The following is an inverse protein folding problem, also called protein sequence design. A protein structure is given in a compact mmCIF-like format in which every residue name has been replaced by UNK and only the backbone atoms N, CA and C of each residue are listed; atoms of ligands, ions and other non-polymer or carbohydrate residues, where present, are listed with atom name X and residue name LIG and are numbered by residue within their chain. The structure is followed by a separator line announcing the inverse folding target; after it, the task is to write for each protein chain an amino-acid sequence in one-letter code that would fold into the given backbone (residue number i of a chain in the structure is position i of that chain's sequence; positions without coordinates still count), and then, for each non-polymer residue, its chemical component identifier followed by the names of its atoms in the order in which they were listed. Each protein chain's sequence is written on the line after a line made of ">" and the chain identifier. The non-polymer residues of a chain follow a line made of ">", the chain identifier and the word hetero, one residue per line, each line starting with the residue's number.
data_IF_664083546329
#
_entry.id   IF_664083546329
#
_cell.length_a   1.000
_cell.length_b   1.000
_cell.length_c   1.000
_cell.angle_alpha   90.00
_cell.angle_beta   90.00
_cell.angle_gamma   90.00
#
_symmetry.space_group_name_H-M   'P 1'
#
loop_
_entity.id
_entity.type
_entity.pdbx_description
1 polymer ?
#
# COMPACT_ATOMS: atom_id res chain seq x y z
N UNK A 1 -4.77 12.87 1.51
CA UNK A 1 -4.21 11.70 1.81
C UNK A 1 -4.52 10.51 2.97
N UNK A 2 -5.14 10.70 3.47
CA UNK A 2 -5.66 10.10 5.01
C UNK A 2 -6.77 8.75 3.88
N UNK A 3 -7.28 8.93 3.37
CA UNK A 3 -8.63 7.93 2.91
C UNK A 3 -7.54 7.68 1.47
N UNK A 4 -6.58 7.37 0.65
CA UNK A 4 -5.86 6.39 0.50
C UNK A 4 -4.85 5.72 1.33
N UNK A 5 -4.42 6.82 2.43
CA UNK A 5 -3.46 5.72 3.28
C UNK A 5 -4.51 4.69 4.02
N UNK A 6 -5.68 4.92 4.59
CA UNK A 6 -6.66 4.09 5.03
C UNK A 6 -6.88 2.76 3.51
N UNK A 7 -7.40 3.21 2.92
CA UNK A 7 -8.16 2.32 1.85
C UNK A 7 -6.66 1.33 1.12
N UNK A 8 -5.33 1.97 1.33
CA UNK A 8 -4.03 0.99 1.10
C UNK A 8 -4.13 0.06 1.89
N UNK A 9 -4.13 0.63 3.30
CA UNK A 9 -3.96 -0.12 4.05
C UNK A 9 -5.00 -1.25 4.38
N UNK A 10 -5.47 -1.15 4.13
CA UNK A 10 -7.07 -1.95 3.96
C UNK A 10 -6.95 -3.17 3.27
N UNK A 11 -6.51 -2.74 2.36
CA UNK A 11 -6.59 -3.44 0.73
C UNK A 11 -4.86 -3.89 1.36
N UNK A 12 -3.65 -3.71 1.98
CA UNK A 12 -2.77 -4.54 2.60
C UNK A 12 -3.18 -5.55 3.26
N UNK A 13 -4.01 -5.42 4.26
CA UNK A 13 -4.37 -6.08 5.14
C UNK A 13 -5.37 -7.59 5.08
N UNK A 14 -6.43 -7.30 3.66
CA UNK A 14 -6.69 -8.26 2.97
C UNK A 14 -5.80 -8.81 2.30
N UNK A 15 -5.22 -8.57 1.68
CA UNK A 15 -4.05 -8.66 0.60
C UNK A 15 -3.26 -10.13 1.52
N UNK A 16 -2.37 -9.60 2.75
CA UNK A 16 -1.83 -10.19 3.81
C UNK A 16 -2.18 -11.85 3.93
N UNK A 17 -4.10 -11.30 4.72
CA UNK A 17 -4.45 -12.64 4.64
C UNK A 17 -4.58 -13.54 4.08
N UNK A 18 -4.83 -13.41 2.47
CA UNK A 18 -5.09 -14.50 1.09
C UNK A 18 -3.27 -14.66 0.64
N UNK A 19 -2.33 -14.17 0.70
CA UNK A 19 -0.74 -14.58 1.01
C UNK A 19 -0.65 -15.40 1.56
N UNK A 20 -1.15 -15.01 2.84
CA UNK A 20 -0.03 -16.02 4.09
C UNK A 20 -1.22 -17.40 4.15
N UNK A 21 -2.46 -17.36 3.16
CA UNK A 21 -3.13 -18.71 3.00
C UNK A 21 -2.48 -19.97 3.89
N UNK A 22 -3.42 -19.84 5.33
CA UNK A 22 -3.29 -20.33 6.05
C UNK A 22 -1.87 -20.46 6.75
N UNK A 23 -0.62 -21.00 5.90
CA UNK A 23 0.53 -20.94 6.28
C UNK A 23 1.14 -19.64 7.34
N UNK A 24 1.17 -19.90 8.32
CA UNK A 24 1.33 -18.78 9.47
C UNK A 24 3.31 -18.73 9.79
N UNK A 25 4.24 -19.86 9.21
CA UNK A 25 5.61 -19.57 9.40
C UNK A 25 6.09 -19.34 8.73
N UNK A 26 5.67 -18.80 7.06
CA UNK A 26 6.63 -18.61 5.92
C UNK A 26 6.45 -17.01 6.19
N UNK A 27 7.29 -16.42 5.88
CA UNK A 27 7.56 -15.07 5.37
C UNK A 27 7.01 -14.50 4.33
N UNK A 28 6.46 -13.28 4.77
CA UNK A 28 5.45 -12.35 3.83
C UNK A 28 6.35 -10.90 3.66
N UNK A 29 6.25 -10.76 2.44
CA UNK A 29 7.00 -9.36 1.88
C UNK A 29 6.54 -8.56 0.62
N UNK A 30 5.70 -7.74 0.74
CA UNK A 30 5.11 -7.42 -0.37
C UNK A 30 5.21 -5.46 0.02
N UNK A 31 4.87 -4.61 -1.12
CA UNK A 31 4.16 -3.53 -1.17
C UNK A 31 3.34 -3.09 -1.23
N UNK A 32 2.30 -3.17 -0.74
CA UNK A 32 0.90 -2.82 -0.90
C UNK A 32 0.22 -1.29 -2.17
N UNK A 33 1.54 -0.35 -1.61
CA UNK A 33 1.37 1.00 -2.39
C UNK A 33 1.76 0.65 -3.51
N UNK A 34 2.96 0.07 -3.90
CA UNK A 34 3.33 -0.49 -5.19
C UNK A 34 2.39 -0.90 -5.74
N UNK A 35 1.59 -1.94 -5.19
CA UNK A 35 0.01 -3.13 -5.72
C UNK A 35 -0.96 -2.09 -6.56
N UNK A 36 -1.47 -1.33 -5.12
CA UNK A 36 -2.28 -0.87 -5.38
C UNK A 36 -2.22 0.75 -6.40
N UNK A 37 -1.67 0.97 -6.18
CA UNK A 37 -1.34 2.00 -7.29
C UNK A 37 -0.94 1.55 -8.87
N UNK A 38 -0.43 0.44 -9.23
CA UNK A 38 -0.32 -0.32 -10.38
C UNK A 38 -2.15 -0.49 -10.83
N UNK A 39 -2.76 -1.12 -9.65
CA UNK A 39 -3.93 -1.62 -10.08
C UNK A 39 -5.06 -0.56 -10.07
N UNK A 40 -4.75 0.50 -9.30
CA UNK A 40 -5.50 1.70 -9.80
C UNK A 40 -5.26 2.33 -11.26
N UNK A 41 -4.00 2.41 -11.49
CA UNK A 41 -3.91 2.29 -12.78
C UNK A 41 -4.68 1.93 -13.79
N UNK A 42 -4.70 0.61 -13.88
CA UNK A 42 -5.68 -0.01 -14.61
C UNK A 42 -7.16 -0.33 -14.41
N UNK A 43 -7.44 0.36 -13.35
CA UNK A 43 -9.05 0.92 -13.21
C UNK A 43 -9.18 2.08 -13.86
N UNK A 44 -8.49 3.33 -14.28
CA UNK A 44 -8.38 4.33 -15.25
C UNK A 44 -9.81 3.53 -16.95
N UNK A 45 -9.19 2.27 -17.05
CA UNK A 45 -9.56 1.93 -18.10
C UNK A 45 -10.94 0.82 -18.40
N UNK A 46 -11.38 0.35 -16.72
CA UNK A 46 -12.47 0.13 -16.48
C UNK A 46 -13.32 0.31 -16.25
N UNK A 47 -14.74 -0.19 -16.37
CA UNK A 47 -15.83 0.28 -16.82
C UNK A 47 -16.91 -1.12 -16.05
N UNK A 48 -18.26 -0.65 -16.03
CA UNK A 48 -19.19 -1.60 -15.42
C UNK A 48 -18.69 -2.43 -14.37
N UNK A 49 -19.65 -3.49 -13.91
CA UNK A 49 -18.60 -4.44 -12.95
C UNK A 49 -17.47 -4.76 -12.63
N UNK A 50 -16.29 -4.69 -14.11
CA UNK A 50 -15.21 -4.63 -13.85
C UNK A 50 -14.25 -3.34 -12.64
N UNK A 51 -15.15 -2.51 -13.14
CA UNK A 51 -14.14 -1.27 -12.41
C UNK A 51 -14.94 -1.18 -10.87
N UNK A 52 -16.40 -1.67 -10.55
CA UNK A 52 -16.55 -2.01 -9.38
C UNK A 52 -15.90 -2.95 -8.39
N UNK A 53 -15.87 -4.14 -9.39
CA UNK A 53 -14.77 -5.03 -8.41
C UNK A 53 -13.27 -4.45 -8.28
N UNK A 54 -12.42 -3.73 -9.05
CA UNK A 54 -11.46 -3.44 -8.53
C UNK A 54 -11.92 -2.09 -7.69
N UNK A 55 -12.48 -1.67 -7.61
CA UNK A 55 -12.62 -0.34 -6.88
C UNK A 55 -13.12 -1.08 -5.25
N UNK A 56 -14.19 -2.15 -5.29
CA UNK A 56 -13.73 -2.98 -3.84
C UNK A 56 -12.89 -3.62 -3.90
N UNK A 57 -11.76 -4.08 -4.08
CA UNK A 57 -11.19 -5.48 -3.42
C UNK A 57 -9.63 -4.19 -3.49
N UNK A 58 -9.74 -3.15 -3.88
CA UNK A 58 -8.55 -1.97 -3.96
C UNK A 58 -8.94 -1.03 -2.15
N UNK A 59 -10.49 -1.40 -1.78
CA UNK A 59 -11.05 -0.81 -0.38
C UNK A 59 -11.34 0.78 -0.80
N UNK A 60 -11.00 1.31 -2.17
CA UNK A 60 -11.38 2.78 -2.64
C UNK A 60 -12.41 3.08 -2.33
N UNK A 61 -13.70 2.81 -2.10
CA UNK A 61 -15.18 2.46 -1.41
C UNK A 61 -14.88 2.72 0.21
N UNK A 62 -15.68 3.91 0.55
CA UNK A 62 -15.76 3.61 2.18
C UNK A 62 -16.64 2.40 2.71
N UNK A 63 -15.90 2.08 4.40
CA UNK A 63 -16.59 1.16 5.06
C UNK A 63 -17.64 2.13 5.04
N UNK A 64 -19.24 1.63 5.10
CA UNK A 64 -19.95 2.61 6.20
C UNK A 64 -19.31 2.56 7.70
N UNK A 65 -19.13 4.06 8.27
CA UNK A 65 -19.05 3.90 9.55
C UNK A 65 -19.71 3.28 10.27
N UNK A 66 -19.48 2.51 11.19
CA UNK A 66 -19.94 1.99 12.26
C UNK A 66 -21.26 2.82 12.83
N UNK A 67 -22.68 2.86 12.73
CA UNK A 67 -23.71 3.92 12.82
C UNK A 67 -23.72 4.24 14.46
N UNK A 68 -23.19 5.39 14.89
CA UNK A 68 -23.65 5.90 15.94
C UNK A 68 -24.91 5.58 16.59
N UNK A 69 -25.50 4.96 17.44
CA UNK A 69 -27.06 4.26 17.70
C UNK A 69 -27.52 6.03 17.55
N UNK A 70 -28.46 5.75 16.70
CA UNK A 70 -29.63 6.95 17.36
C UNK A 70 -31.09 6.93 17.63
N UNK A 71 -31.44 7.37 18.80
CA UNK A 71 -32.48 6.68 19.57
C UNK A 71 -33.55 6.96 18.38
N UNK A 72 -34.31 6.37 18.30
CA UNK A 72 -35.95 6.43 17.64
C UNK A 72 -36.83 7.12 18.65
N UNK A 73 -37.30 8.54 18.52
CA UNK A 73 -38.75 8.66 18.88
C UNK A 73 -39.14 9.84 18.24
N UNK A 74 -40.50 10.60 17.70
CA UNK A 74 -41.45 10.81 17.87
C UNK A 74 -42.51 11.49 16.47
N UNK A 75 -43.03 10.91 16.68
CA UNK A 75 -44.38 10.70 15.38
C UNK A 75 -45.25 12.20 16.03
N UNK A 76 -46.20 13.17 14.98
CA UNK A 76 -46.76 13.82 15.45
C UNK A 76 -47.22 14.46 14.05
N UNK A 77 -48.05 14.82 13.52
CA UNK A 77 -49.90 14.18 13.02
C UNK A 77 -50.54 15.28 12.42
N UNK A 78 -51.43 14.53 11.41
CA UNK A 78 -51.88 15.51 9.97
C UNK A 78 -53.23 16.06 11.08
N UNK A 79 -53.49 17.58 10.25
CA UNK A 79 -54.17 18.27 8.94
C UNK A 79 -54.63 19.16 9.02
N UNK A 80 -55.84 19.85 8.31
CA UNK A 80 -55.44 20.63 7.25
C UNK A 80 -56.30 21.77 6.79
N UNK A 81 -56.62 22.93 5.79
CA UNK A 81 -57.98 23.28 5.25
C UNK A 81 -57.75 24.57 5.29
N UNK A 82 -57.83 25.33 4.37
CA UNK A 82 -58.81 25.77 3.17
C UNK A 82 -59.31 27.25 3.06
N UNK A 83 -59.42 28.55 2.65
CA UNK A 83 -60.29 29.35 2.14
C UNK A 83 -59.89 30.52 1.77
N UNK A 84 -59.83 31.05 -0.04
CA UNK A 84 -60.76 31.26 -0.71
C UNK A 84 -60.95 32.81 -0.70
N UNK A 85 -61.00 33.64 -2.04
CA UNK A 85 -61.14 35.02 -2.03
C UNK A 85 -60.76 36.11 -3.64
N UNK A 86 -61.76 34.88 -4.64
CA UNK A 86 -62.33 35.97 -5.45
C UNK A 86 -61.93 37.27 -6.41
N UNK A 87 -61.69 37.27 -7.65
CA UNK A 87 -61.80 37.78 -8.94
C UNK A 87 -60.74 39.77 -9.12
N UNK A 88 -60.56 39.45 -10.18
CA UNK A 88 -60.60 40.75 -11.24
C UNK A 88 -59.67 40.86 -12.38
N UNK A 89 -60.50 41.05 -13.79
CA UNK A 89 -59.88 40.94 -14.76
C UNK A 89 -59.09 42.05 -15.34
N UNK A 90 -57.42 42.34 -16.04
CA UNK A 90 -57.46 43.19 -17.47
C UNK A 90 -56.32 42.99 -17.70
N UNK A 91 -55.94 42.90 -18.92
CA UNK A 91 -54.55 42.74 -20.02
C UNK A 91 -54.42 44.28 -20.42
N UNK A 92 -53.11 44.65 -21.50
CA UNK A 92 -52.65 43.59 -21.51
C UNK A 92 -50.72 43.97 -21.57
N UNK A 93 -49.86 43.03 -21.95
CA UNK A 93 -48.28 43.46 -22.31
C UNK A 93 -47.34 44.53 -21.75
N UNK A 94 -46.53 43.80 -21.35
CA UNK A 94 -45.29 44.83 -21.66
C UNK A 94 -43.75 43.62 -21.62
N UNK A 95 -43.51 42.95 -22.29
CA UNK A 95 -42.22 42.03 -22.62
C UNK A 95 -41.22 42.85 -21.61
N UNK A 96 -40.43 41.66 -20.71
CA UNK A 96 -39.71 41.67 -19.71
C UNK A 96 -38.39 40.26 -20.55
N UNK A 97 -37.58 40.74 -21.08
CA UNK A 97 -36.34 40.11 -21.33
C UNK A 97 -36.28 39.53 -19.66
N UNK A 98 -36.39 37.84 -19.44
CA UNK A 98 -35.32 37.23 -18.58
C UNK A 98 -34.36 36.65 -19.32
N UNK A 99 -33.41 37.21 -18.54
CA UNK A 99 -31.50 36.86 -18.49
C UNK A 99 -31.79 35.20 -18.30
N UNK A 100 -31.95 34.66 -19.01
CA UNK A 100 -31.34 33.23 -19.11
C UNK A 100 -29.90 33.20 -18.24
N UNK A 101 -30.32 32.71 -16.72
CA UNK A 101 -28.88 32.33 -16.10
C UNK A 101 -28.93 30.82 -16.54
N UNK A 102 -27.40 30.36 -16.99
CA UNK A 102 -27.82 29.33 -17.07
C UNK A 102 -27.01 28.69 -15.96
N UNK A 103 -28.10 27.56 -15.47
CA UNK A 103 -27.89 27.21 -14.51
C UNK A 103 -27.04 25.95 -14.17
N UNK A 104 -25.86 26.25 -13.34
CA UNK A 104 -24.50 25.68 -12.77
C UNK A 104 -25.21 24.78 -12.93
N UNK A 105 -24.33 23.49 -13.54
CA UNK A 105 -24.94 21.97 -13.22
C UNK A 105 -24.90 21.94 -11.91
N UNK A 106 -26.12 20.83 -11.21
CA UNK A 106 -26.12 20.52 -9.39
C UNK A 106 -24.83 19.54 -9.31
N UNK A 107 -24.78 20.40 -8.06
CA UNK A 107 -23.41 20.29 -7.21
C UNK A 107 -23.86 18.68 -6.78
N UNK A 108 -22.78 17.71 -6.39
CA UNK A 108 -23.26 16.12 -6.76
C UNK A 108 -23.49 16.13 -5.24
N UNK A 109 -24.84 14.91 -5.13
CA UNK A 109 -24.82 14.44 -3.80
C UNK A 109 -23.97 14.11 -3.12
N UNK A 110 -23.84 14.24 -1.32
CA UNK A 110 -22.78 13.82 -0.35
C UNK A 110 -22.90 12.51 -0.51
N UNK A 111 -22.03 12.14 -1.16
CA UNK A 111 -21.69 10.65 -1.53
C UNK A 111 -21.04 9.88 -2.78
N UNK A 112 -20.97 10.46 -3.38
CA UNK A 112 -19.67 10.91 -4.45
C UNK A 112 -18.70 10.87 -4.28
N UNK A 113 -17.97 10.59 -4.14
CA UNK A 113 -16.54 11.32 -3.85
C UNK A 113 -15.69 10.19 -5.18
N UNK A 114 -15.44 11.04 -6.19
CA UNK A 114 -15.51 10.68 -7.72
C UNK A 114 -14.31 9.81 -7.97
N UNK A 115 -14.33 8.76 -8.52
CA UNK A 115 -12.95 7.92 -8.82
C UNK A 115 -12.02 8.99 -9.54
N UNK A 116 -11.73 9.94 -9.91
CA UNK A 116 -10.97 11.18 -10.07
C UNK A 116 -9.89 11.13 -8.69
N UNK A 117 -10.65 11.69 -7.76
CA UNK A 117 -10.13 12.10 -6.15
C UNK A 117 -8.99 10.40 -5.75
N UNK A 118 -9.07 9.54 -6.53
CA UNK A 118 -8.15 8.26 -5.83
C UNK A 118 -7.06 8.38 -6.74
N UNK A 119 -7.08 8.85 -8.41
CA UNK A 119 -6.17 8.88 -8.84
C UNK A 119 -5.40 9.99 -8.45
N UNK A 120 -5.73 11.15 -8.18
CA UNK A 120 -5.29 12.20 -7.73
C UNK A 120 -4.53 12.11 -6.79
N UNK A 121 -5.12 11.70 -5.57
CA UNK A 121 -4.28 11.06 -4.39
C UNK A 121 -2.92 10.34 -4.53
N UNK A 122 -3.05 9.35 -5.48
CA UNK A 122 -1.82 8.79 -5.96
C UNK A 122 -0.78 9.44 -6.46
N UNK A 123 -0.88 10.55 -7.49
CA UNK A 123 -0.24 11.52 -8.26
C UNK A 123 0.66 11.95 -6.81
N UNK A 124 -0.46 12.82 -6.13
CA UNK A 124 0.13 13.22 -4.71
C UNK A 124 1.00 12.40 -4.06
N UNK A 125 0.83 11.56 -3.73
CA UNK A 125 1.51 10.35 -2.90
C UNK A 125 3.02 10.24 -3.66
N UNK A 126 2.91 9.93 -4.91
CA UNK A 126 4.23 9.63 -5.64
C UNK A 126 5.08 10.83 -5.78
N UNK A 127 4.26 12.06 -6.14
CA UNK A 127 5.07 13.25 -5.86
C UNK A 127 5.87 13.73 -4.66
N UNK A 128 5.31 13.25 -3.70
CA UNK A 128 5.48 13.28 -2.39
C UNK A 128 7.00 12.21 -1.75
N UNK A 129 6.63 11.34 -2.63
CA UNK A 129 7.72 10.16 -2.30
C UNK A 129 8.99 9.93 -3.28
N UNK A 130 9.15 10.57 -4.18
CA UNK A 130 10.08 11.01 -4.88
C UNK A 130 10.65 12.75 -5.21
N UNK A 131 10.05 13.14 -4.25
CA UNK A 131 11.03 14.81 -3.87
C UNK A 131 12.20 15.19 -4.25
N UNK A 132 12.87 15.79 -5.27
CA UNK A 132 14.07 16.00 -4.86
C UNK A 132 14.88 16.21 -4.10
N UNK A 133 15.94 15.39 -3.98
CA UNK A 133 16.98 15.87 -2.48
C UNK A 133 16.26 15.34 -1.22
N UNK A 134 15.41 13.93 -1.03
CA UNK A 134 15.08 13.11 -0.50
C UNK A 134 15.91 12.33 -0.08
N UNK A 135 16.42 12.01 1.33
CA UNK A 135 17.96 11.05 1.51
C UNK A 135 17.61 9.85 2.18
N UNK A 136 17.21 9.44 0.52
CA UNK A 136 16.42 7.84 0.53
C UNK A 136 15.54 8.00 -0.98
N UNK A 137 16.15 6.30 -1.56
CA UNK A 137 16.24 6.29 -2.84
C UNK A 137 14.61 5.10 -2.85
N UNK A 138 13.69 5.50 -3.34
CA UNK A 138 12.74 4.59 -3.94
C UNK A 138 12.51 4.57 -5.49
N UNK A 139 12.65 3.47 -5.92
CA UNK A 139 12.71 3.09 -7.42
C UNK A 139 11.31 2.13 -7.24
N UNK A 140 10.25 2.66 -8.26
CA UNK A 140 9.23 2.55 -8.82
C UNK A 140 9.27 2.02 -10.37
N UNK A 141 9.36 0.77 -10.39
CA UNK A 141 9.01 0.01 -12.00
C UNK A 141 7.29 -0.09 -12.00
N UNK A 142 6.75 0.50 -12.25
CA UNK A 142 5.31 0.44 -12.84
C UNK A 142 5.09 0.63 -13.84
N UNK A 143 4.51 -0.55 -14.74
CA UNK A 143 4.37 -0.33 -16.26
C UNK A 143 3.14 -1.26 -17.04
N UNK A 144 2.09 -1.07 -17.74
CA UNK A 144 1.28 -1.68 -18.39
C UNK A 144 2.15 -2.15 -19.68
N UNK A 145 1.78 -3.55 -20.37
CA UNK A 145 2.84 -3.67 -21.61
C UNK A 145 1.28 -4.54 -22.13
N UNK A 146 0.49 -3.92 -23.08
CA UNK A 146 -0.04 -4.46 -24.08
C UNK A 146 0.09 -4.72 -25.33
N UNK A 147 -0.55 -5.55 -25.72
CA UNK A 147 -0.25 -6.42 -27.32
C UNK A 147 -0.43 -5.46 -28.46
N UNK A 148 0.84 -5.24 -29.41
CA UNK A 148 0.88 -4.44 -30.00
C UNK A 148 -0.19 -3.86 -31.22
N UNK A 149 -0.96 -5.28 -31.39
CA UNK A 149 -1.63 -4.99 -32.00
C UNK A 149 -3.36 -4.41 -31.63
N UNK A 150 -3.27 -4.13 -30.80
CA UNK A 150 -4.27 -2.79 -29.91
C UNK A 150 -4.28 -1.34 -30.22
N UNK A 151 -5.60 -0.93 -30.16
CA UNK A 151 -5.38 0.50 -30.73
C UNK A 151 -5.53 0.93 -29.26
N UNK A 152 -5.27 1.95 -28.59
CA UNK A 152 -5.16 2.13 -27.08
C UNK A 152 -6.00 3.88 -27.05
N UNK A 153 -7.01 4.00 -26.38
CA UNK A 153 -7.26 5.52 -25.83
C UNK A 153 -6.40 6.55 -25.40
N UNK A 154 -6.08 7.40 -26.28
CA UNK A 154 -5.43 8.48 -26.10
C UNK A 154 -5.87 9.05 -24.44
N UNK A 155 -6.89 9.18 -24.23
CA UNK A 155 -7.15 9.76 -22.74
C UNK A 155 -6.94 8.85 -21.52
N UNK A 156 -6.62 7.29 -21.61
CA UNK A 156 -6.11 6.42 -20.99
C UNK A 156 -4.75 6.91 -20.88
N UNK A 157 -3.96 6.72 -21.52
CA UNK A 157 -2.92 7.09 -22.02
C UNK A 157 -2.07 8.41 -21.22
N UNK A 158 -2.77 9.09 -21.82
CA UNK A 158 -2.48 10.30 -20.66
C UNK A 158 -2.98 10.79 -19.28
N UNK A 159 -4.19 10.19 -18.98
CA UNK A 159 -4.07 9.80 -17.53
C UNK A 159 -3.45 9.20 -16.87
N UNK A 160 -3.04 7.91 -17.40
CA UNK A 160 -2.03 7.06 -16.72
C UNK A 160 -0.62 7.51 -16.20
N UNK A 161 -0.13 8.50 -17.69
CA UNK A 161 0.88 9.25 -17.50
C UNK A 161 0.93 10.39 -16.62
N UNK A 162 0.24 11.04 -16.30
CA UNK A 162 -0.24 12.32 -15.77
C UNK A 162 -0.59 11.59 -14.01
N UNK A 163 -1.33 10.57 -13.97
CA UNK A 163 -1.67 10.60 -12.52
C UNK A 163 -0.67 9.13 -11.65
N UNK A 164 0.30 8.05 -12.84
CA UNK A 164 0.77 7.67 -12.33
C UNK A 164 2.49 7.27 -12.31
N UNK A 165 2.63 8.45 -13.82
CA UNK A 165 4.31 8.76 -14.15
C UNK A 165 4.66 7.61 -14.70
N UNK A 166 3.43 6.61 -15.21
CA UNK A 166 3.09 5.04 -16.00
C UNK A 166 2.81 5.57 -17.63
N UNK A 167 3.35 4.42 -18.33
CA UNK A 167 2.85 4.60 -19.44
C UNK A 167 2.45 3.18 -19.49
N UNK A 168 1.48 2.68 -20.61
CA UNK A 168 1.64 1.95 -21.82
C UNK A 168 2.42 1.58 -22.06
N UNK A 169 3.07 0.47 -22.50
CA UNK A 169 3.92 -0.17 -23.77
C UNK A 169 3.80 -1.12 -24.80
N UNK A 170 3.57 -0.97 -26.12
CA UNK A 170 2.99 -1.47 -26.85
C UNK A 170 3.97 -3.11 -27.36
N UNK A 171 3.98 -4.37 -26.70
CA UNK A 171 4.47 -5.55 -26.95
C UNK A 171 4.17 -6.18 -27.96
N UNK A 172 4.96 -6.79 -28.86
CA UNK A 172 4.66 -8.53 -29.57
C UNK A 172 4.73 -9.18 -29.12
N UNK A 173 4.15 -9.87 -28.16
CA UNK A 173 4.03 -11.24 -27.34
C UNK A 173 4.61 -12.65 -27.93
N UNK A 174 4.47 -12.66 -29.28
CA UNK A 174 4.49 -13.74 -29.92
C UNK A 174 6.03 -14.13 -29.63
N UNK A 175 6.71 -12.35 -29.47
CA UNK A 175 8.25 -12.85 -29.96
C UNK A 175 8.89 -12.99 -28.33
N UNK A 176 10.14 -13.85 -28.54
CA UNK A 176 10.49 -14.57 -27.12
C UNK A 176 11.54 -13.06 -26.92
N UNK A 177 11.95 -11.85 -27.35
CA UNK A 177 12.19 -10.87 -27.30
C UNK A 177 11.64 -10.11 -26.10
N UNK A 178 10.20 -10.19 -25.94
CA UNK A 178 9.36 -8.96 -25.13
C UNK A 178 9.44 -9.65 -23.81
N UNK A 179 9.60 -10.89 -23.47
CA UNK A 179 9.89 -11.19 -21.69
C UNK A 179 11.08 -10.60 -21.45
N UNK A 180 12.42 -10.46 -22.29
CA UNK A 180 13.61 -10.04 -21.97
C UNK A 180 13.71 -8.70 -22.06
N UNK A 181 13.12 -7.80 -23.30
CA UNK A 181 12.87 -6.56 -22.99
C UNK A 181 12.39 -6.13 -21.85
N UNK A 182 10.80 -6.38 -21.41
CA UNK A 182 10.32 -5.99 -19.59
C UNK A 182 11.71 -6.38 -19.10
N UNK A 183 12.00 -7.28 -18.60
CA UNK A 183 12.77 -7.64 -17.73
C UNK A 183 14.23 -6.41 -17.76
N UNK A 184 14.57 -6.39 -18.51
CA UNK A 184 15.64 -5.66 -18.83
C UNK A 184 15.26 -4.23 -18.53
N UNK A 185 14.05 -3.92 -19.10
CA UNK A 185 13.88 -2.31 -18.69
C UNK A 185 13.17 -2.40 -16.62
N UNK A 186 12.70 -3.50 -16.17
CA UNK A 186 12.37 -3.43 -14.91
C UNK A 186 13.85 -3.23 -14.17
N UNK A 187 15.14 -4.17 -14.15
CA UNK A 187 16.04 -4.16 -13.72
C UNK A 187 16.98 -2.85 -13.79
N UNK A 188 16.64 -1.71 -14.94
CA UNK A 188 17.08 -0.97 -15.25
C UNK A 188 16.41 -0.08 -14.12
N UNK A 189 15.37 0.26 -14.36
CA UNK A 189 14.03 0.88 -13.35
C UNK A 189 14.35 0.69 -12.12
N UNK A 190 14.84 -0.54 -11.25
CA UNK A 190 15.39 -0.75 -10.05
C UNK A 190 16.41 -1.04 -9.57
N UNK A 191 17.46 -0.43 -10.32
CA UNK A 191 18.81 0.31 -10.41
C UNK A 191 19.85 -1.34 -10.04
N UNK A 192 20.06 -2.15 -11.33
CA UNK A 192 20.05 -3.54 -11.23
C UNK A 192 19.67 -4.92 -10.33
N UNK A 193 18.71 -4.38 -8.75
CA UNK A 193 18.45 -4.95 -7.65
C UNK A 193 17.03 -6.21 -7.99
N UNK A 194 16.40 -5.44 -8.61
CA UNK A 194 15.05 -6.66 -9.77
C UNK A 194 15.49 -7.07 -10.77
N UNK A 195 16.15 -8.69 -11.10
CA UNK A 195 16.20 -9.20 -12.32
C UNK A 195 15.28 -10.00 -12.53
N UNK A 196 15.05 -10.81 -13.79
CA UNK A 196 14.03 -11.99 -13.77
C UNK A 196 12.77 -11.75 -13.22
N UNK A 197 11.94 -10.58 -13.42
CA UNK A 197 10.82 -10.13 -13.12
C UNK A 197 9.86 -11.05 -13.51
N UNK A 198 9.61 -11.24 -14.74
CA UNK A 198 8.96 -12.78 -15.83
C UNK A 198 9.70 -13.28 -15.68
N UNK A 199 9.28 -14.48 -14.98
CA UNK A 199 9.62 -15.97 -15.37
C UNK A 199 9.83 -16.60 -16.90
N UNK A 200 10.75 -17.81 -17.53
CA UNK A 200 10.39 -18.42 -18.41
C UNK A 200 8.82 -19.37 -18.74
N UNK A 201 8.20 -18.79 -19.62
CA UNK A 201 6.95 -19.16 -19.91
C UNK A 201 6.09 -18.84 -19.13
N UNK A 202 5.93 -17.43 -18.68
CA UNK A 202 5.49 -16.24 -17.79
C UNK A 202 4.20 -15.86 -18.60
N UNK A 203 5.01 -15.71 -20.05
CA UNK A 203 4.00 -15.24 -21.12
C UNK A 203 4.23 -15.62 -22.49
N UNK A 204 3.14 -15.74 -23.24
CA UNK A 204 3.12 -16.70 -24.45
C UNK A 204 2.20 -15.20 -25.54
N UNK A 205 1.80 -15.94 -26.50
CA UNK A 205 1.50 -15.53 -27.79
C UNK A 205 -0.35 -15.06 -27.34
N UNK A 206 -0.32 -15.34 -26.27
CA UNK A 206 -2.37 -15.33 -25.36
C UNK A 206 -2.38 -14.24 -25.01
N UNK A 207 -1.18 -13.90 -24.57
CA UNK A 207 -1.27 -12.68 -23.53
C UNK A 207 -1.78 -11.37 -24.33
N UNK A 208 -2.31 -10.76 -23.57
CA UNK A 208 -3.20 -9.59 -24.10
C UNK A 208 -2.66 -8.12 -22.96
N UNK A 209 -2.45 -8.32 -22.09
CA UNK A 209 -2.00 -7.02 -21.09
C UNK A 209 -1.62 -7.55 -19.93
N UNK A 210 -0.03 -7.59 -19.53
CA UNK A 210 0.44 -7.52 -18.15
C UNK A 210 0.90 -6.16 -17.63
N UNK A 211 0.31 -6.20 -16.23
CA UNK A 211 1.02 -5.23 -15.60
C UNK A 211 2.10 -5.94 -14.40
N UNK A 212 3.50 -4.99 -14.71
CA UNK A 212 4.54 -4.99 -14.38
C UNK A 212 4.81 -4.33 -12.96
N UNK A 213 4.92 -4.94 -11.69
CA UNK A 213 5.03 -3.90 -10.48
C UNK A 213 6.55 -4.22 -10.06
N UNK A 214 7.33 -3.38 -9.79
CA UNK A 214 8.65 -3.93 -8.97
C UNK A 214 8.64 -2.83 -8.55
N UNK A 215 9.40 -2.78 -6.99
CA UNK A 215 9.58 -1.73 -6.21
C UNK A 215 10.92 -1.83 -5.30
N UNK A 216 11.45 -1.06 -5.49
CA UNK A 216 13.41 -1.01 -5.14
C UNK A 216 12.84 0.16 -3.20
N UNK A 217 13.45 -0.01 -2.08
CA UNK A 217 13.91 1.02 -1.45
C UNK A 217 14.94 0.41 -0.99
N UNK A 218 15.87 1.99 -0.60
CA UNK A 218 16.80 1.98 0.38
C UNK A 218 16.94 3.10 0.82
N UNK A 219 17.42 3.26 1.83
CA UNK A 219 17.33 4.56 3.05
C UNK A 219 18.60 4.13 4.08
N UNK A 220 19.18 5.37 4.85
CA UNK A 220 20.21 5.16 5.89
C UNK A 220 19.30 4.98 7.55
N UNK A 221 19.70 4.56 8.42
CA UNK A 221 18.83 4.80 9.45
C UNK A 221 19.41 5.95 10.24
N UNK A 222 18.51 6.78 10.60
CA UNK A 222 18.76 7.83 11.54
C UNK A 222 20.14 8.17 12.67
N UNK A 223 20.15 6.73 13.11
CA UNK A 223 21.07 6.16 14.13
C UNK A 223 21.37 4.38 13.85
N UNK A 224 22.66 4.62 13.28
CA UNK A 224 23.04 3.48 12.98
C UNK A 224 23.22 2.26 13.70
N UNK A 225 23.16 0.95 13.35
CA UNK A 225 24.06 0.12 14.41
C UNK A 225 25.26 -0.16 13.77
N UNK A 226 26.43 0.10 14.95
CA UNK A 226 27.82 -0.62 14.90
C UNK A 226 27.97 -1.86 14.11
N UNK A 227 29.14 -1.62 13.25
CA UNK A 227 28.94 -3.21 12.46
C UNK A 227 30.31 -3.56 13.21
N UNK A 228 30.87 -3.94 14.42
CA UNK A 228 31.35 -3.86 15.20
C UNK A 228 30.77 -4.90 16.52
N UNK A 229 29.34 -4.21 16.96
CA UNK A 229 28.43 -5.11 17.66
C UNK A 229 27.28 -5.79 16.89
N UNK A 230 27.42 -6.40 15.60
CA UNK A 230 27.05 -7.50 15.22
C UNK A 230 27.91 -8.61 15.26
N UNK A 231 26.84 -9.58 15.95
CA UNK A 231 27.52 -10.86 16.46
C UNK A 231 26.78 -12.43 15.94
N UNK A 232 26.79 -12.98 16.62
CA UNK A 232 25.91 -14.94 16.02
C UNK A 232 25.07 -14.63 16.98
N UNK A 233 23.56 -14.51 16.67
CA UNK A 233 22.78 -14.96 17.61
C UNK A 233 21.90 -15.92 17.10
N UNK A 234 21.18 -16.10 17.99
CA UNK A 234 20.06 -17.34 17.75
C UNK A 234 18.57 -16.90 17.25
N UNK A 235 18.12 -16.98 16.50
CA UNK A 235 16.77 -16.51 16.31
C UNK A 235 15.63 -17.69 16.30
N UNK A 236 14.59 -17.67 17.18
CA UNK A 236 13.34 -18.22 17.38
C UNK A 236 12.62 -18.41 16.38
N UNK A 237 12.79 -20.04 15.97
CA UNK A 237 11.22 -20.04 14.43
C UNK A 237 9.83 -20.18 15.23
N UNK A 238 9.80 -20.73 16.38
CA UNK A 238 8.60 -20.95 17.05
C UNK A 238 9.29 -21.48 18.85
N UNK A 239 8.36 -22.13 19.59
CA UNK A 239 9.01 -22.86 20.95
C UNK A 239 9.76 -23.38 20.64
N UNK A 240 10.39 -24.42 20.06
CA UNK A 240 11.30 -25.20 20.29
C UNK A 240 12.53 -25.46 18.66
N UNK A 241 12.39 -24.21 17.97
CA UNK A 241 13.74 -24.55 16.95
C UNK A 241 14.04 -23.14 17.39
N UNK A 242 15.63 -23.28 16.45
CA UNK A 242 16.12 -21.85 16.24
C UNK A 242 16.86 -21.80 15.48
N UNK A 243 17.74 -20.92 14.65
CA UNK A 243 18.36 -20.70 13.27
C UNK A 243 19.35 -19.52 14.22
N UNK A 244 20.58 -19.83 13.26
CA UNK A 244 21.72 -18.71 13.92
C UNK A 244 21.55 -17.90 12.78
N UNK A 245 21.76 -16.64 13.06
CA UNK A 245 21.40 -15.13 12.79
C UNK A 245 22.79 -14.12 13.05
N UNK A 246 22.87 -13.35 12.02
CA UNK A 246 23.67 -12.14 12.20
C UNK A 246 22.60 -10.81 13.23
N UNK A 247 22.85 -10.61 14.08
CA UNK A 247 22.25 -9.98 15.26
C UNK A 247 22.74 -8.48 15.74
N UNK A 248 22.43 -7.82 14.43
CA UNK A 248 22.75 -6.20 14.92
C UNK A 248 22.27 -5.87 16.34
N UNK A 249 22.92 -4.76 17.07
CA UNK A 249 22.63 -4.54 18.30
C UNK A 249 23.16 -3.16 18.63
N UNK A 250 22.00 -2.16 18.68
CA UNK A 250 22.85 -0.96 19.48
C UNK A 250 21.71 -0.07 20.64
N UNK A 251 22.27 0.67 21.15
CA UNK A 251 21.51 1.07 22.15
C UNK A 251 21.33 2.83 21.92
N UNK A 252 20.18 3.12 22.01
CA UNK A 252 20.47 4.85 21.74
C UNK A 252 18.62 5.25 21.92
N UNK A 253 18.30 6.47 22.11
CA UNK A 253 16.69 7.07 21.53
C UNK A 253 16.57 6.28 20.65
N UNK A 254 14.89 5.78 20.84
CA UNK A 254 13.75 5.49 20.25
C UNK A 254 12.38 5.68 20.62
N UNK A 255 11.71 6.20 19.44
CA UNK A 255 10.40 5.95 19.93
C UNK A 255 9.79 4.42 19.80
N UNK A 256 9.19 4.01 21.52
CA UNK A 256 8.54 2.38 21.47
C UNK A 256 7.63 2.93 22.30
N UNK A 257 6.67 2.18 22.19
CA UNK A 257 5.56 1.90 22.81
C UNK A 257 5.11 0.47 22.75
N UNK A 258 4.27 0.40 24.15
CA UNK A 258 3.66 -1.33 24.59
C UNK A 258 2.37 -1.13 24.16
N UNK A 259 1.97 -2.74 23.52
CA UNK A 259 0.66 -2.91 23.59
C UNK A 259 -0.08 -3.81 24.21
N UNK A 260 -0.29 -3.37 25.68
CA UNK A 260 -0.76 -4.68 26.48
C UNK A 260 -1.77 -5.46 26.17
N UNK A 261 -2.48 -5.30 25.40
CA UNK A 261 -3.70 -6.34 24.51
C UNK A 261 -3.34 -7.31 23.95
N UNK A 262 -1.71 -7.36 23.13
CA UNK A 262 -1.58 -7.79 22.48
C UNK A 262 0.01 -8.46 23.06
N UNK A 263 0.13 -8.38 24.76
CA UNK A 263 1.38 -8.58 25.27
C UNK A 263 2.69 -8.12 23.77
N UNK A 264 2.91 -7.21 23.62
CA UNK A 264 3.85 -7.24 22.46
C UNK A 264 4.15 -5.29 22.56
N UNK A 265 5.06 -5.29 21.94
CA UNK A 265 6.20 -3.69 21.90
C UNK A 265 5.74 -3.23 20.23
N UNK A 266 5.83 -2.30 20.26
CA UNK A 266 6.21 -1.21 18.57
C UNK A 266 7.21 -0.37 18.95
N UNK A 267 8.32 -0.44 18.39
CA UNK A 267 9.69 -0.04 18.01
C UNK A 267 9.90 0.79 16.29
N UNK A 268 9.97 1.83 16.69
CA UNK A 268 9.92 2.81 15.67
C UNK A 268 11.38 3.33 15.23
N UNK A 269 11.97 2.82 14.26
CA UNK A 269 13.47 3.19 13.38
C UNK A 269 13.43 4.10 12.42
N UNK A 270 13.28 5.33 12.54
CA UNK A 270 13.45 6.10 11.45
C UNK A 270 14.35 6.49 10.47
N UNK A 271 14.42 6.04 9.34
CA UNK A 271 15.61 6.64 8.54
C UNK A 271 15.72 8.34 8.30
N UNK A 272 17.05 8.70 7.62
CA UNK A 272 17.45 10.05 7.56
C UNK A 272 16.41 10.77 6.64
N UNK A 273 16.20 12.07 6.94
CA UNK A 273 15.02 12.83 6.76
C UNK A 273 13.95 12.89 7.94
N UNK A 274 13.34 11.55 8.48
CA UNK A 274 12.18 11.10 9.14
C UNK A 274 11.31 11.05 9.02
N UNK A 275 11.05 11.56 6.83
CA UNK A 275 10.06 10.79 6.59
C UNK A 275 9.39 9.74 5.95
N UNK A 276 10.05 8.90 6.49
CA UNK A 276 10.19 7.33 6.19
C UNK A 276 10.77 6.93 7.46
N UNK A 277 10.04 5.99 8.02
CA UNK A 277 10.40 5.11 9.22
C UNK A 277 10.03 3.21 8.87
N UNK A 278 10.91 2.28 9.51
CA UNK A 278 10.37 1.12 9.70
C UNK A 278 9.97 0.69 10.95
N UNK A 279 9.08 0.12 11.04
CA UNK A 279 8.06 0.18 12.37
C UNK A 279 8.16 -1.50 12.40
N UNK A 280 8.63 -2.00 14.22
CA UNK A 280 8.38 -3.31 14.33
C UNK A 280 7.25 -3.28 15.34
N UNK A 281 6.88 -4.32 15.25
CA UNK A 281 5.38 -5.16 16.15
C UNK A 281 6.36 -6.57 16.42
N UNK A 282 6.60 -6.59 17.94
CA UNK A 282 7.04 -7.63 18.43
C UNK A 282 6.80 -8.32 19.31
N UNK A 283 5.86 -9.58 19.50
CA UNK A 283 5.12 -10.05 21.30
C UNK A 283 6.31 -9.84 21.75
N UNK A 284 5.63 -9.88 23.30
CA UNK A 284 6.99 -10.44 24.03
C UNK A 284 7.55 -11.67 24.04
N UNK A 285 6.38 -12.44 23.89
CA UNK A 285 6.78 -13.71 23.94
C UNK A 285 5.82 -14.77 22.92
N UNK A 286 6.89 -15.99 22.36
CA UNK A 286 5.65 -17.53 21.48
C UNK A 286 4.85 -17.75 22.08
N UNK A 287 3.83 -17.21 22.33
CA UNK A 287 2.87 -17.88 23.01
C UNK A 287 2.05 -18.92 22.84
N UNK A 288 1.65 -18.94 20.85
CA UNK A 288 1.05 -20.00 20.49
C UNK A 288 1.83 -21.34 19.88
N UNK A 289 1.48 -22.12 19.70
CA UNK A 289 2.59 -23.55 18.67
C UNK A 289 2.99 -22.94 17.13
N UNK A 290 3.07 -21.84 16.87
CA UNK A 290 3.57 -21.60 15.99
C UNK A 290 4.46 -20.61 15.66
N UNK A 291 4.27 -18.98 15.47
CA UNK A 291 5.09 -18.19 14.99
C UNK A 291 4.77 -16.97 16.49
N UNK A 292 3.69 -16.82 17.23
CA UNK A 292 3.63 -16.16 17.73
C UNK A 292 2.62 -14.95 17.32
N UNK A 293 2.89 -14.67 16.25
CA UNK A 293 2.02 -13.83 16.11
C UNK A 293 0.66 -14.02 15.34
N UNK A 294 -0.13 -15.05 15.63
CA UNK A 294 -1.52 -15.51 15.37
C UNK A 294 -2.49 -14.24 16.09
N UNK A 295 -2.86 -14.02 16.72
CA UNK A 295 -3.23 -12.65 17.67
C UNK A 295 -2.87 -11.65 17.12
N UNK A 296 -1.59 -11.85 16.85
CA UNK A 296 -1.48 -9.75 16.40
C UNK A 296 -1.82 -10.05 14.66
N UNK A 297 -1.62 -10.91 14.01
CA UNK A 297 -2.35 -10.81 12.57
C UNK A 297 -3.97 -10.59 12.58
N UNK A 298 -4.46 -11.35 13.89
CA UNK A 298 -6.16 -11.46 13.63
C UNK A 298 -6.63 -9.79 14.58
N UNK A 299 -5.57 -9.03 15.05
CA UNK A 299 -6.23 -7.95 15.54
C UNK A 299 -5.83 -6.56 14.80
N UNK A 300 -4.88 -7.08 14.21
CA UNK A 300 -4.33 -5.65 12.82
C UNK A 300 -4.91 -5.66 12.01
N UNK A 301 -5.80 -4.33 11.97
CA UNK A 301 -6.91 -3.19 11.39
C UNK A 301 -6.07 -2.16 11.04
N UNK A 302 -6.65 -0.97 10.36
CA UNK A 302 -6.09 0.41 10.05
C UNK A 302 -5.47 1.28 11.22
N UNK A 303 -7.22 1.39 12.08
CA UNK A 303 -7.48 1.71 13.28
C UNK A 303 -6.42 1.22 14.78
N UNK A 304 -6.14 0.00 14.54
CA UNK A 304 -5.18 -0.22 15.48
C UNK A 304 -3.88 -0.19 15.16
N UNK A 305 -3.54 -0.48 14.22
CA UNK A 305 -2.02 -0.02 13.37
C UNK A 305 -1.90 1.92 13.66
N UNK A 306 -2.69 2.31 13.62
CA UNK A 306 -2.29 4.05 13.86
C UNK A 306 -2.73 4.47 15.27
N UNK A 307 -3.64 3.49 16.15
CA UNK A 307 -3.50 3.56 17.60
C UNK A 307 -2.66 3.25 17.83
N UNK A 308 -1.43 2.13 17.65
CA UNK A 308 -0.30 1.54 18.12
C UNK A 308 0.43 2.51 17.65
N UNK A 309 0.80 3.09 16.87
CA UNK A 309 1.50 3.80 16.07
C UNK A 309 1.71 5.30 16.56
N UNK A 310 0.81 5.83 16.83
CA UNK A 310 0.27 7.45 17.51
C UNK A 310 1.57 8.44 18.00
N UNK A 311 1.67 9.32 17.70
CA UNK A 311 2.69 10.04 18.32
C UNK A 311 2.78 10.00 19.63
N UNK A 312 1.47 10.41 20.39
CA UNK A 312 1.32 10.30 21.56
C UNK A 312 1.85 8.56 22.43
N UNK A 313 1.52 8.00 21.69
CA UNK A 313 1.63 7.12 22.89
C UNK A 313 3.36 6.00 22.36
N UNK A 314 4.19 6.35 21.35
CA UNK A 314 5.23 6.28 20.62
C UNK A 314 6.39 7.24 21.48
N UNK A 315 6.90 6.60 23.22
CA UNK A 315 7.45 7.57 23.94
C UNK A 315 8.91 7.37 23.39
N UNK A 316 9.81 8.73 23.15
CA UNK A 316 11.25 8.86 23.00
C UNK A 316 11.54 8.30 24.61
N UNK A 317 12.67 7.41 24.43
CA UNK A 317 13.40 7.02 25.40
C UNK A 317 14.30 5.79 24.91
N UNK A 318 15.07 5.46 25.66
CA UNK A 318 16.35 4.58 25.56
C UNK A 318 16.39 3.10 25.36
N UNK A 319 16.47 2.56 24.33
CA UNK A 319 16.12 0.81 24.37
C UNK A 319 17.67 0.64 23.42
N UNK A 320 17.55 -0.32 23.86
CA UNK A 320 18.52 -1.12 23.63
C UNK A 320 18.25 -2.56 22.46
N UNK A 321 18.33 -2.51 21.11
CA UNK A 321 17.57 -2.77 20.10
C UNK A 321 18.84 -4.06 20.00
N UNK A 322 17.91 -4.94 18.70
CA UNK A 322 18.37 -6.38 18.87
C UNK A 322 17.53 -6.69 17.72
N UNK A 323 18.54 -6.64 16.43
CA UNK A 323 17.46 -6.57 14.85
C UNK A 323 18.26 -7.32 14.10
N UNK A 324 18.12 -8.69 13.47
CA UNK A 324 18.49 -9.72 12.52
C UNK A 324 18.59 -8.56 11.12
N UNK A 325 20.19 -9.07 10.56
CA UNK A 325 20.68 -8.57 9.43
C UNK A 325 19.33 -9.61 8.83
N UNK A 326 19.21 -9.20 7.58
CA UNK A 326 18.42 -9.59 6.52
C UNK A 326 17.82 -9.27 5.10
N UNK A 327 18.06 -10.14 4.07
CA UNK A 327 17.39 -10.06 2.65
C UNK A 327 16.33 -10.51 2.21
N UNK A 328 15.24 -9.74 1.29
CA UNK A 328 14.31 -10.64 1.13
C UNK A 328 13.75 -9.68 0.10
N UNK A 329 13.76 -11.40 -0.84
CA UNK A 329 13.56 -10.65 -2.72
C UNK A 329 12.12 -12.18 -2.25
N UNK A 330 10.68 -11.30 -2.52
CA UNK A 330 9.50 -12.25 -3.30
C UNK A 330 8.71 -11.48 -3.94
N UNK A 331 8.51 -12.39 -4.98
CA UNK A 331 7.59 -12.72 -6.27
C UNK A 331 6.36 -12.90 -5.83
N UNK A 332 4.98 -12.37 -6.35
CA UNK A 332 3.68 -13.01 -6.37
C UNK A 332 3.09 -13.23 -8.23
N UNK A 333 2.37 -14.09 -8.32
CA UNK A 333 1.49 -13.71 -9.34
C UNK A 333 0.38 -13.30 -8.75
N UNK A 334 -0.15 -12.45 -8.55
CA UNK A 334 -1.24 -11.86 -8.49
C UNK A 334 -3.10 -12.26 -8.83
N UNK A 335 -2.37 -13.06 -9.90
CA UNK A 335 -3.62 -13.11 -10.79
C UNK A 335 -4.95 -13.61 -9.68
N UNK A 336 -4.45 -15.04 -9.36
CA UNK A 336 -5.22 -15.78 -8.45
C UNK A 336 -5.85 -14.89 -6.79
N UNK A 337 -4.66 -14.65 -6.67
CA UNK A 337 -4.71 -13.76 -5.21
C UNK A 337 -5.76 -12.82 -5.62
N UNK A 338 -5.66 -12.02 -6.12
CA UNK A 338 -7.17 -10.82 -6.67
C UNK A 338 -8.46 -11.15 -6.81
N UNK A 339 -8.48 -12.51 -7.82
CA UNK A 339 -9.70 -13.09 -8.02
C UNK A 339 -10.19 -13.64 -7.06
N UNK A 340 -9.33 -14.81 -5.89
CA UNK A 340 -10.00 -14.80 -4.40
C UNK A 340 -10.24 -13.63 -3.73
N UNK A 341 -10.09 -12.44 -3.98
CA UNK A 341 -10.29 -11.34 -3.25
C UNK A 341 -11.39 -10.26 -3.89
N UNK A 342 -12.24 -11.25 -5.39
CA UNK A 342 -13.49 -11.02 -5.81
C UNK A 342 -12.86 -9.92 -6.87
N UNK A 343 -11.97 -9.81 -7.86
CA UNK A 343 -11.16 -8.94 -8.43
C UNK A 343 -11.64 -10.04 -9.58
N UNK A 344 -12.59 -10.54 -10.23
CA UNK A 344 -12.38 -11.66 -11.24
C UNK A 344 -12.87 -11.19 -12.89
N UNK A 345 -13.72 -10.26 -12.97
CA UNK A 345 -13.78 -9.68 -14.45
C UNK A 345 -13.01 -9.03 -15.23
N UNK A 346 -11.60 -8.20 -14.52
CA UNK A 346 -10.73 -8.09 -15.11
C UNK A 346 -9.33 -9.36 -15.96
N UNK A 347 -10.03 -10.36 -15.16
CA UNK A 347 -9.08 -11.06 -15.13
C UNK A 347 -10.33 -12.59 -16.51
N UNK A 348 -10.96 -12.17 -16.59
CA UNK A 348 -12.03 -13.15 -17.56
C UNK A 348 -12.50 -12.44 -19.13
N UNK A 349 -12.22 -12.84 -20.48
CA UNK A 349 -12.22 -12.65 -21.66
C UNK A 349 -14.24 -12.40 -21.71
N UNK A 350 -14.94 -12.80 -21.34
CA UNK A 350 -16.26 -12.86 -21.09
C UNK A 350 -16.63 -12.12 -20.31
N UNK A 351 -15.97 -11.14 -19.46
CA UNK A 351 -17.00 -10.64 -18.55
C UNK A 351 -16.05 -9.07 -18.40
N UNK A 352 -14.94 -9.04 -19.01
CA UNK A 352 -14.28 -7.99 -18.82
C UNK A 352 -14.61 -6.82 -19.74
N UNK A 353 -14.60 -5.44 -18.99
CA UNK A 353 -15.12 -4.16 -19.55
C UNK A 353 -14.00 -3.18 -19.49
N UNK A 354 -12.36 -3.35 -20.49
CA UNK A 354 -11.23 -2.59 -20.47
C UNK A 354 -11.77 -1.47 -21.47
N UNK A 355 -12.96 -1.15 -22.03
CA UNK A 355 -13.31 -0.41 -23.00
C UNK A 355 -12.63 1.22 -23.25
N UNK A 356 -12.16 1.44 -21.83
CA UNK A 356 -11.59 2.84 -21.42
C UNK A 356 -10.36 2.71 -21.76
N UNK A 357 -9.59 1.76 -21.63
CA UNK A 357 -8.20 1.35 -22.24
C UNK A 357 -8.16 1.15 -23.68
N UNK A 358 -8.88 0.50 -24.18
CA UNK A 358 -9.10 0.33 -25.65
C UNK A 358 -10.71 -0.43 -26.21
N UNK A 359 -11.09 -0.14 -27.34
CA UNK A 359 -12.25 -0.27 -27.93
C UNK A 359 -12.36 -1.52 -28.18
N UNK A 360 -11.66 -2.39 -28.01
CA UNK A 360 -11.40 -3.76 -28.42
C UNK A 360 -11.89 -4.51 -27.26
N UNK A 361 -12.96 -5.07 -27.48
CA UNK A 361 -14.07 -6.36 -26.34
C UNK A 361 -13.04 -7.47 -26.02
N UNK A 362 -12.15 -7.41 -26.11
CA UNK A 362 -11.00 -8.63 -25.99
C UNK A 362 -9.76 -8.29 -25.05
N UNK A 363 -9.86 -7.08 -24.88
CA UNK A 363 -8.63 -6.66 -24.01
C UNK A 363 -8.91 -6.84 -22.53
N UNK A 364 -7.87 -8.08 -22.11
CA UNK A 364 -8.18 -8.89 -20.63
C UNK A 364 -6.42 -8.62 -20.12
N UNK A 365 -6.89 -8.63 -18.74
CA UNK A 365 -5.30 -8.56 -18.25
C UNK A 365 -4.93 -9.81 -17.72
N UNK A 366 -4.12 -10.35 -18.48
CA UNK A 366 -3.69 -11.69 -18.62
C UNK A 366 -2.55 -12.18 -17.33
N UNK A 367 -1.94 -10.77 -16.42
CA UNK A 367 -0.77 -11.59 -15.72
C UNK A 367 -0.43 -9.98 -15.21
N UNK A 368 -0.48 -10.20 -13.62
CA UNK A 368 0.26 -9.62 -12.41
C UNK A 368 0.87 -9.35 -12.31
N UNK A 369 2.52 -9.51 -11.95
CA UNK A 369 3.08 -9.68 -11.38
C UNK A 369 3.95 -8.65 -10.66
N UNK A 370 3.85 -9.32 -9.14
CA UNK A 370 4.58 -8.23 -8.06
C UNK A 370 5.87 -8.83 -7.86
N UNK A 371 6.90 -7.66 -7.84
CA UNK A 371 8.45 -8.04 -7.24
C UNK A 371 8.99 -7.29 -6.37
N UNK A 372 9.06 -7.51 -4.91
CA UNK A 372 9.51 -6.66 -4.08
C UNK A 372 11.07 -6.71 -3.43
N UNK A 373 11.78 -6.34 -3.21
CA UNK A 373 13.12 -6.36 -2.58
C UNK A 373 13.21 -5.37 -1.11
N UNK A 374 13.91 -5.57 0.22
CA UNK A 374 14.33 -5.08 1.26
C UNK A 374 15.59 -5.76 1.54
N UNK A 375 16.44 -5.23 1.72
CA UNK A 375 17.75 -5.57 2.41
C UNK A 375 17.98 -4.54 3.75
N UNK A 376 18.17 -5.27 5.10
CA UNK A 376 18.09 -4.28 6.45
C UNK A 376 19.16 -4.82 6.92
N UNK A 377 20.44 -3.94 7.08
CA UNK A 377 21.39 -4.05 7.50
C UNK A 377 21.96 -2.88 8.64
N UNK A 378 23.02 -2.33 8.96
CA UNK A 378 23.56 -1.91 10.05
C UNK A 378 23.48 -0.56 9.64
N UNK A 379 23.49 0.05 8.23
CA UNK A 379 23.54 1.53 8.16
C UNK A 379 22.18 1.87 7.94
N UNK A 380 21.18 0.97 7.44
CA UNK A 380 19.85 1.17 6.50
C UNK A 380 19.42 0.19 5.90
N UNK A 381 18.66 0.87 4.93
CA UNK A 381 18.42 -0.44 4.05
C UNK A 381 19.27 -0.20 2.59
N UNK A 382 20.63 -0.35 2.32
CA UNK A 382 21.74 -0.27 1.75
C UNK A 382 22.26 1.10 1.83
N UNK A 383 23.90 0.92 1.26
CA UNK A 383 24.89 1.45 2.20
C UNK A 383 25.47 3.04 1.30
N UNK A 384 26.49 3.32 1.91
CA UNK A 384 27.69 3.42 2.80
C UNK A 384 28.13 4.73 3.82
N UNK A 385 28.72 4.72 4.50
CA UNK A 385 29.42 5.67 5.47
C UNK A 385 29.47 7.14 5.89
N UNK A 386 30.13 7.88 7.32
CA UNK A 386 30.95 7.01 8.31
C UNK A 386 30.34 8.31 9.01
N UNK A 387 30.94 7.77 10.74
CA UNK A 387 31.22 8.33 11.66
C UNK A 387 30.74 9.40 12.86
N UNK A 388 30.68 8.78 13.77
CA UNK A 388 30.75 10.56 15.36
C UNK A 388 29.51 10.13 16.40
N UNK A 389 30.19 9.39 17.34
CA UNK A 389 29.35 9.34 18.18
C UNK A 389 29.67 10.80 19.47
N UNK A 390 28.71 10.92 20.26
CA UNK A 390 29.28 11.98 21.37
C UNK A 390 28.29 11.50 22.80
N UNK A 391 28.87 11.41 23.72
CA UNK A 391 28.31 10.60 25.01
C UNK A 391 27.95 12.11 25.61
N UNK A 392 26.40 12.17 26.22
CA UNK A 392 26.16 12.99 27.50
C UNK A 392 25.93 11.87 28.70
N UNK A 393 25.86 12.50 30.15
CA UNK A 393 25.51 11.92 31.08
C UNK A 393 24.32 11.10 31.17
N UNK A 394 23.68 10.36 32.05
CA UNK A 394 22.39 9.96 32.36
C UNK A 394 22.08 9.78 33.63
N UNK A 395 20.88 10.57 34.19
CA UNK A 395 20.29 9.83 35.43
C UNK A 395 19.91 8.18 35.00
N UNK A 396 19.78 7.65 36.32
CA UNK A 396 19.39 5.89 35.94
C UNK A 396 17.74 5.96 35.51
N UNK A 397 17.64 6.07 33.88
CA UNK A 397 16.50 5.00 33.38
C UNK A 397 17.04 3.91 33.34
N UNK A 398 16.22 2.84 33.57
CA UNK A 398 16.33 1.33 33.48
C UNK A 398 16.25 1.12 31.87
N UNK A 399 17.09 0.44 30.77
CA UNK A 399 16.94 1.20 29.46
C UNK A 399 15.81 0.06 29.44
N UNK A 400 14.87 0.04 28.24
CA UNK A 400 14.13 -0.84 27.69
C UNK A 400 14.83 -1.96 26.87
N UNK A 401 14.34 -2.73 26.70
CA UNK A 401 14.87 -4.57 25.59
C UNK A 401 14.21 -4.41 24.53
N UNK A 402 14.70 -4.32 23.35
CA UNK A 402 13.90 -4.80 22.21
C UNK A 402 14.58 -5.68 21.29
N UNK A 403 14.42 -6.58 21.39
CA UNK A 403 15.29 -8.13 21.18
C UNK A 403 14.17 -8.67 19.91
N UNK A 404 14.31 -8.36 19.05
CA UNK A 404 14.33 -9.44 17.63
C UNK A 404 14.70 -10.72 17.21
N UNK A 405 14.46 -11.06 18.54
CA UNK A 405 14.96 -13.03 18.18
C UNK A 405 13.99 -13.65 17.97
N UNK A 406 12.70 -13.68 18.07
CA UNK A 406 11.67 -14.50 17.21
C UNK A 406 11.10 -13.65 15.92
N UNK A 407 9.47 -14.44 15.84
CA UNK A 407 9.01 -13.75 14.48
C UNK A 407 8.30 -12.18 14.96
N UNK A 408 8.34 -11.52 14.10
CA UNK A 408 7.66 -10.10 13.91
C UNK A 408 7.06 -10.00 12.82
N UNK A 409 6.25 -8.52 13.18
CA UNK A 409 5.60 -7.90 12.20
C UNK A 409 6.48 -6.70 11.61
N UNK A 410 6.36 -6.14 10.28
CA UNK A 410 7.39 -5.09 9.97
C UNK A 410 6.59 -3.96 9.21
N UNK A 411 6.88 -2.74 9.22
CA UNK A 411 6.35 -1.96 8.25
C UNK A 411 7.41 -0.59 7.57
N UNK A 412 7.32 -0.66 6.44
CA UNK A 412 8.13 0.55 6.50
C UNK A 412 7.10 1.78 5.89
N UNK A 413 7.41 2.67 6.24
CA UNK A 413 5.80 4.12 6.69
C UNK A 413 6.44 5.33 6.20
N UNK A 414 5.82 6.11 4.94
CA UNK A 414 5.93 7.38 4.87
C UNK A 414 4.88 8.11 5.88
N UNK A 415 5.96 8.71 6.77
CA UNK A 415 5.42 9.20 7.93
C UNK A 415 4.32 10.69 7.96
N UNK A 416 4.78 11.43 6.74
CA UNK A 416 3.65 12.66 6.63
C UNK A 416 2.91 11.84 5.94
N UNK A 417 2.14 10.86 5.09
CA UNK A 417 1.33 10.06 4.58
C UNK A 417 0.63 9.35 5.37
N UNK A 418 1.33 8.80 6.40
CA UNK A 418 1.18 7.66 7.09
C UNK A 418 0.49 6.32 6.15
N UNK A 419 1.23 6.43 5.09
CA UNK A 419 1.26 5.72 3.93
C UNK A 419 2.15 4.31 4.32
N UNK A 420 1.66 3.10 4.38
CA UNK A 420 2.81 1.94 4.35
C UNK A 420 3.45 1.51 2.87
N UNK A 421 4.60 1.76 2.70
CA UNK A 421 5.40 1.78 1.63
C UNK A 421 5.37 -0.23 1.16
N UNK A 422 6.06 -0.62 2.79
CA UNK A 422 6.18 -1.96 2.48
C UNK A 422 5.24 -2.60 3.65
N UNK A 423 5.10 -3.96 3.69
CA UNK A 423 4.45 -5.02 4.85
C UNK A 423 5.03 -6.39 4.61
N UNK A 424 5.94 -6.70 5.86
CA UNK A 424 6.60 -7.76 5.76
C UNK A 424 6.18 -8.57 6.68
N UNK A 425 6.44 -10.09 7.33
CA UNK A 425 6.24 -10.81 7.89
C UNK A 425 7.68 -11.79 8.06
N UNK A 426 8.55 -11.47 9.30
CA UNK A 426 9.65 -12.20 9.44
C UNK A 426 9.76 -13.42 10.27
N UNK A 427 9.55 -14.70 9.79
CA UNK A 427 9.48 -15.96 10.51
C UNK A 427 10.81 -16.37 10.57
N UNK A 428 10.99 -16.83 9.32
CA UNK A 428 12.85 -17.30 9.57
C UNK A 428 13.39 -16.16 8.81
N UNK A 429 14.88 -16.11 9.16
CA UNK A 429 15.90 -15.95 8.15
C UNK A 429 16.64 -16.04 7.42
#
# INVERSE_FOLDING_TARGET
>A
MEPLSSANTQFSLNLFKKISGGNASGNVFYSPISISSALAMVSLGAKGNTATQMFKVLSFTNPPKPDAATPASHQQAQKPQIACGVKGQHGPSMTQQTQKFEKCPPRPAPGQKTEDQIHSSFNKLMSELKKPGAPYVLSLANRLYGEQSYQFVEKFLNDAKIYYEAGLEKVDFSKKSARVDINNWVEKNTQGKIKDLLPQGSIDEMTRLVLVNAIYFKGNWVKKFPKEATSDGQFKLNKTQTKPVKMMYQKSEFPLALIPEMNSQVLELPYVGKNISMLIILPNEIQDKTTGLQKLEKALTYEKLMEWTRPEVMLQQEVEVSLPRFKREKTYDMKNLLISMGMEDVFSEQKVNLLGMSPSNNLVLTKVIHKAFVEVNEEGTEAAAATGVISMTREMRIPQFFNADHPFLFFIRHNPTKSILFYGRFCSP
#
